data_IF_295490127523
#
_entry.id   IF_295490127523
#
_cell.length_a   1.000
_cell.length_b   1.000
_cell.length_c   1.000
_cell.angle_alpha   90.00
_cell.angle_beta   90.00
_cell.angle_gamma   90.00
#
_symmetry.space_group_name_H-M   'P 1'
#
loop_
_entity.id
_entity.type
_entity.pdbx_description
1 polymer ?
#
# COMPACT_ATOMS: atom_id res chain seq x y z
N UNK A 1 6.63 -21.56 -0.16
CA UNK A 1 5.95 -20.18 0.84
C UNK A 1 7.40 -19.31 1.50
N UNK A 2 8.23 -20.08 2.39
CA UNK A 2 9.00 -19.34 2.57
C UNK A 2 9.89 -18.53 2.07
N UNK A 3 10.32 -18.67 0.87
CA UNK A 3 10.69 -18.36 -0.44
C UNK A 3 9.90 -16.74 -0.34
N UNK A 4 9.05 -16.98 -0.70
CA UNK A 4 7.77 -16.30 -0.76
C UNK A 4 8.24 -14.90 0.15
N UNK A 5 7.88 -15.29 1.74
CA UNK A 5 7.96 -14.58 2.44
C UNK A 5 9.38 -13.93 2.84
N UNK A 6 10.38 -14.82 1.89
CA UNK A 6 11.84 -13.99 2.66
C UNK A 6 11.94 -12.98 1.15
N UNK A 7 11.00 -12.79 0.83
CA UNK A 7 10.94 -11.94 -0.65
C UNK A 7 11.58 -12.62 -1.91
N UNK A 8 11.90 -13.30 -2.05
CA UNK A 8 13.25 -14.07 -3.21
C UNK A 8 11.75 -13.75 -4.80
N UNK A 9 12.10 -13.62 -5.46
CA UNK A 9 11.82 -13.38 -6.98
C UNK A 9 10.95 -14.95 -6.88
N UNK A 10 10.51 -15.07 -7.94
CA UNK A 10 9.82 -16.51 -8.53
C UNK A 10 11.00 -17.22 -8.92
N UNK A 11 11.24 -16.91 -10.07
CA UNK A 11 12.70 -17.32 -10.53
C UNK A 11 13.42 -17.43 -9.82
N UNK A 12 14.94 -16.78 -8.81
CA UNK A 12 15.09 -17.14 -7.62
C UNK A 12 14.67 -18.64 -7.04
N UNK A 13 13.29 -18.29 -6.80
CA UNK A 13 13.11 -19.80 -6.09
C UNK A 13 12.62 -20.86 -6.89
N UNK A 14 12.37 -20.55 -8.20
CA UNK A 14 12.68 -21.76 -8.95
C UNK A 14 13.61 -22.69 -8.86
N UNK A 15 14.77 -21.91 -9.56
CA UNK A 15 16.11 -22.45 -9.35
C UNK A 15 16.38 -22.96 -7.82
N UNK A 16 16.30 -22.55 -7.02
CA UNK A 16 16.91 -23.30 -5.43
C UNK A 16 15.92 -24.41 -5.04
N UNK A 17 14.51 -24.69 -5.35
CA UNK A 17 13.81 -25.63 -5.48
C UNK A 17 13.61 -26.67 -6.68
N UNK A 18 14.19 -26.06 -7.60
CA UNK A 18 14.08 -27.09 -8.92
C UNK A 18 13.08 -27.37 -9.10
N UNK A 19 12.22 -26.53 -9.84
CA UNK A 19 10.83 -26.25 -10.02
C UNK A 19 10.61 -25.50 -11.49
N UNK A 20 10.05 -25.78 -12.23
CA UNK A 20 9.58 -24.57 -13.51
C UNK A 20 9.40 -23.34 -12.96
N UNK A 21 9.49 -22.47 -13.87
CA UNK A 21 9.95 -20.99 -13.88
C UNK A 21 8.30 -20.29 -13.18
N UNK A 22 7.65 -20.87 -14.83
CA UNK A 22 6.24 -20.40 -14.87
C UNK A 22 5.20 -21.36 -13.76
N UNK A 23 5.70 -22.20 -12.85
CA UNK A 23 4.98 -23.01 -12.18
C UNK A 23 5.14 -22.29 -10.40
N UNK A 24 6.83 -21.83 -10.53
CA UNK A 24 7.36 -20.77 -9.20
C UNK A 24 6.33 -19.39 -9.44
N UNK A 25 5.81 -18.62 -10.83
CA UNK A 25 5.46 -17.80 -10.88
C UNK A 25 4.01 -17.75 -11.00
N UNK A 26 3.20 -18.88 -11.25
CA UNK A 26 1.90 -19.14 -10.72
C UNK A 26 1.69 -19.67 -9.11
N UNK A 27 2.12 -20.21 -8.48
CA UNK A 27 2.49 -20.23 -7.27
C UNK A 27 2.58 -18.78 -6.35
N UNK A 28 3.42 -17.98 -7.16
CA UNK A 28 3.37 -16.57 -6.05
C UNK A 28 2.48 -15.88 -6.39
N UNK A 29 1.89 -16.08 -7.38
CA UNK A 29 0.29 -15.14 -8.37
C UNK A 29 -0.61 -15.60 -7.23
N UNK A 30 -0.73 -17.14 -6.95
CA UNK A 30 -1.82 -17.28 -6.19
C UNK A 30 -1.52 -16.67 -4.89
N UNK A 31 -0.28 -16.85 -4.20
CA UNK A 31 -0.56 -16.13 -2.82
C UNK A 31 -0.74 -14.85 -2.50
N UNK A 32 -0.35 -13.88 -3.98
CA UNK A 32 -0.53 -12.92 -3.53
C UNK A 32 -2.20 -12.62 -3.61
N UNK A 33 -2.81 -13.40 -4.48
CA UNK A 33 -4.35 -13.31 -4.62
C UNK A 33 -5.17 -13.57 -3.47
N UNK A 34 -4.79 -15.16 -2.74
CA UNK A 34 -4.95 -15.15 -1.21
C UNK A 34 -4.79 -14.20 -0.46
N UNK A 35 -3.81 -13.40 -0.20
CA UNK A 35 -3.26 -11.96 0.70
C UNK A 35 -4.37 -11.00 -0.02
N UNK A 36 -5.02 -10.81 -0.97
CA UNK A 36 -5.67 -9.80 -1.67
C UNK A 36 -7.41 -10.05 -0.82
N UNK A 37 -7.66 -11.12 -0.85
CA UNK A 37 -8.87 -11.97 -0.31
C UNK A 37 -9.04 -11.99 1.26
N UNK A 38 -7.93 -12.21 1.65
CA UNK A 38 -7.92 -12.42 3.07
C UNK A 38 -7.90 -10.54 3.84
N UNK A 39 -7.38 -9.42 2.96
CA UNK A 39 -6.79 -9.02 3.63
C UNK A 39 -8.27 -7.42 3.40
N UNK A 40 -9.04 -7.42 2.15
CA UNK A 40 -9.78 -6.98 1.58
C UNK A 40 -10.98 -6.18 2.78
N UNK A 41 -11.03 -7.16 3.59
CA UNK A 41 -12.53 -7.66 4.30
C UNK A 41 -12.18 -6.50 5.94
N UNK A 42 -10.61 -5.80 6.06
CA UNK A 42 -10.36 -5.71 7.14
C UNK A 42 -11.28 -4.75 7.90
N UNK A 43 -11.56 -3.94 8.67
CA UNK A 43 -12.29 -3.19 9.45
C UNK A 43 -11.59 -1.97 9.39
N UNK A 44 -12.35 -0.85 9.46
CA UNK A 44 -12.33 1.08 9.19
C UNK A 44 -11.07 1.46 10.12
N UNK A 45 -10.26 1.89 10.04
CA UNK A 45 -9.56 2.84 10.69
C UNK A 45 -10.12 4.11 11.86
N UNK A 46 -9.27 3.49 12.56
CA UNK A 46 -10.03 4.59 14.09
C UNK A 46 -8.52 5.55 14.55
N UNK A 47 -8.96 6.74 15.52
CA UNK A 47 -7.98 7.55 15.36
C UNK A 47 -7.20 8.75 15.02
N UNK A 48 -5.71 8.66 15.19
CA UNK A 48 -4.86 9.63 15.03
C UNK A 48 -4.42 8.68 12.85
N UNK A 49 -4.77 9.52 11.81
CA UNK A 49 -4.41 8.51 10.42
C UNK A 49 -3.82 9.46 9.84
N UNK A 50 -2.94 9.19 9.33
CA UNK A 50 -2.19 10.06 8.08
C UNK A 50 -2.64 9.46 6.89
N UNK A 51 -2.74 10.24 5.63
CA UNK A 51 -2.72 10.01 4.14
C UNK A 51 -2.11 10.71 3.27
N UNK A 52 -1.78 9.91 2.12
CA UNK A 52 -1.00 10.15 1.37
C UNK A 52 -1.07 9.86 0.25
N UNK A 53 -1.13 10.33 -0.82
CA UNK A 53 -0.81 9.48 -2.23
C UNK A 53 0.40 9.48 -2.94
N UNK A 54 0.47 8.49 -3.74
CA UNK A 54 1.80 7.78 -4.36
C UNK A 54 1.51 7.45 -5.62
N UNK A 55 2.74 7.59 -6.42
CA UNK A 55 2.77 7.21 -7.93
C UNK A 55 4.16 5.79 -8.12
N UNK A 56 3.17 4.54 -8.75
CA UNK A 56 4.17 4.00 -8.87
C UNK A 56 4.89 3.84 -10.24
N UNK A 57 5.49 3.74 -10.90
CA UNK A 57 6.02 3.43 -12.64
C UNK A 57 7.69 3.76 -12.96
N UNK A 58 7.86 3.36 -13.96
CA UNK A 58 9.64 3.89 -14.37
C UNK A 58 9.45 5.23 -14.34
N UNK A 59 10.66 5.72 -14.52
CA UNK A 59 11.34 6.88 -15.11
C UNK A 59 11.20 7.12 -16.90
N UNK A 60 10.45 7.82 -17.41
CA UNK A 60 10.28 7.59 -18.93
C UNK A 60 11.23 9.17 -19.89
N UNK A 61 11.83 9.26 -20.20
CA UNK A 61 12.46 10.01 -20.68
C UNK A 61 11.76 11.31 -21.23
N UNK A 62 11.73 12.56 -20.54
CA UNK A 62 10.90 13.57 -20.98
C UNK A 62 9.87 13.83 -20.38
N UNK A 63 9.43 12.95 -19.54
CA UNK A 63 8.08 13.75 -18.76
C UNK A 63 8.72 13.28 -17.40
N UNK A 64 8.58 14.37 -16.37
CA UNK A 64 8.89 14.69 -14.98
C UNK A 64 7.69 15.19 -14.33
N UNK A 65 6.98 14.57 -13.07
CA UNK A 65 5.92 15.15 -12.34
C UNK A 65 5.44 13.79 -11.78
N UNK A 66 4.08 14.55 -10.95
CA UNK A 66 2.62 13.34 -10.86
C UNK A 66 2.08 12.86 -11.61
N UNK A 67 1.90 13.38 -12.46
CA UNK A 67 1.14 12.93 -13.62
C UNK A 67 1.66 12.65 -14.87
N UNK A 68 3.09 11.78 -14.91
CA UNK A 68 3.55 11.54 -15.97
C UNK A 68 2.94 10.44 -16.90
N UNK A 69 2.53 9.78 -18.00
CA UNK A 69 1.77 9.02 -18.40
C UNK A 69 2.25 7.58 -18.09
N UNK A 70 1.68 6.92 -17.58
CA UNK A 70 1.54 5.36 -17.26
C UNK A 70 2.32 5.04 -16.25
N UNK A 71 2.24 5.98 -15.15
CA UNK A 71 2.20 5.85 -13.58
C UNK A 71 0.87 5.59 -13.34
N UNK A 72 0.90 4.25 -12.03
CA UNK A 72 -0.44 4.01 -10.89
C UNK A 72 -0.53 5.01 -10.64
N UNK A 73 -1.31 5.38 -9.87
CA UNK A 73 -1.35 5.91 -8.79
C UNK A 73 -1.98 5.95 -7.59
N UNK A 74 -1.91 5.30 -6.48
CA UNK A 74 -2.54 4.84 -5.43
C UNK A 74 -2.45 5.79 -3.71
N UNK A 75 -3.18 5.42 -3.62
CA UNK A 75 -3.78 5.96 -2.16
C UNK A 75 -3.79 5.37 -1.30
N UNK A 76 -3.25 5.62 0.32
CA UNK A 76 -2.97 4.84 1.17
C UNK A 76 -3.33 6.10 2.82
N UNK A 77 -3.59 5.19 3.45
CA UNK A 77 -4.41 5.67 4.76
C UNK A 77 -3.37 4.36 5.79
N UNK A 78 -2.82 5.05 6.85
CA UNK A 78 -2.08 4.96 7.86
C UNK A 78 -2.80 4.96 9.02
N UNK A 79 -3.30 4.43 10.04
CA UNK A 79 -2.86 4.24 11.55
C UNK A 79 -1.85 4.90 12.19
N UNK A 80 -1.60 5.51 12.83
CA UNK A 80 -0.56 6.05 13.69
C UNK A 80 -0.43 4.88 14.68
N UNK A 81 0.87 4.00 15.12
CA UNK A 81 1.00 3.22 16.06
C UNK A 81 0.04 1.86 15.52
N UNK A 82 -0.16 2.07 14.21
CA UNK A 82 -1.24 0.58 13.55
C UNK A 82 -1.20 0.25 12.19
N UNK A 83 -1.96 -0.41 11.62
CA UNK A 83 -1.98 -0.96 10.71
C UNK A 83 -1.78 0.61 8.86
N UNK A 84 -1.35 -0.03 7.51
CA UNK A 84 -1.71 0.73 6.66
C UNK A 84 -3.10 -0.20 6.00
N UNK A 85 -3.50 0.95 5.18
CA UNK A 85 -4.35 0.47 3.94
C UNK A 85 -4.16 1.11 2.53
N UNK A 86 -3.66 0.38 1.88
CA UNK A 86 -3.66 1.08 0.42
C UNK A 86 -4.15 0.43 -0.50
N UNK A 87 -4.66 1.51 -1.80
CA UNK A 87 -5.73 1.24 -2.96
C UNK A 87 -5.10 1.84 -3.87
N UNK A 88 -5.07 1.00 -5.24
CA UNK A 88 -5.10 1.77 -6.47
C UNK A 88 -6.18 2.88 -7.04
N UNK A 89 -5.84 3.88 -7.39
CA UNK A 89 -7.23 4.57 -7.77
C UNK A 89 -6.96 5.07 -9.08
N UNK A 90 -8.03 5.48 -9.39
CA UNK A 90 -8.32 6.29 -10.72
C UNK A 90 -7.43 7.34 -10.93
N UNK A 91 -7.63 8.15 -10.26
CA UNK A 91 -7.36 10.07 -9.89
C UNK A 91 -6.82 10.12 -8.91
N UNK A 92 -6.90 11.61 -8.58
CA UNK A 92 -5.92 12.08 -7.04
C UNK A 92 -7.09 12.92 -6.63
N UNK A 93 -8.12 13.33 -7.51
CA UNK A 93 -9.73 13.90 -7.15
C UNK A 93 -10.01 14.07 -5.82
N UNK A 94 -10.10 15.16 -5.26
CA UNK A 94 -11.72 15.21 -3.86
C UNK A 94 -12.44 14.38 -4.10
N UNK A 95 -12.76 13.90 -4.78
CA UNK A 95 -14.29 12.63 -4.91
C UNK A 95 -13.53 11.28 -4.75
N UNK A 96 -12.68 11.40 -5.80
CA UNK A 96 -12.44 9.96 -5.51
C UNK A 96 -11.51 9.62 -4.00
N UNK A 97 -10.48 10.68 -3.54
CA UNK A 97 -10.16 10.26 -2.33
C UNK A 97 -10.78 10.81 -1.17
N UNK A 98 -11.87 11.17 -1.15
CA UNK A 98 -12.87 11.52 -0.19
C UNK A 98 -13.65 10.54 0.68
N UNK A 99 -14.29 9.66 -1.11
CA UNK A 99 -14.98 8.86 -0.99
C UNK A 99 -14.41 7.54 0.01
N UNK A 100 -12.89 6.78 -0.53
CA UNK A 100 -12.47 5.92 -0.05
C UNK A 100 -11.74 6.64 1.42
N UNK A 101 -11.89 7.41 2.16
CA UNK A 101 -11.17 8.33 3.52
C UNK A 101 -13.42 7.86 4.23
N UNK A 102 -13.96 7.92 3.65
CA UNK A 102 -15.21 7.42 4.21
C UNK A 102 -15.37 6.45 4.18
N UNK A 103 -15.37 5.80 3.86
CA UNK A 103 -15.19 4.09 3.58
C UNK A 103 -14.60 3.50 4.28
N UNK A 104 -13.43 4.08 4.62
CA UNK A 104 -11.95 3.12 5.59
C UNK A 104 -11.41 3.95 6.53
N UNK A 105 -12.30 5.11 7.20
CA UNK A 105 -11.89 5.90 8.49
C UNK A 105 -13.37 6.17 9.06
N UNK A 106 -13.27 5.95 11.02
CA UNK A 106 -14.44 6.11 11.38
C UNK A 106 -14.40 7.36 11.62
N UNK A 107 -15.57 8.21 11.66
CA UNK A 107 -15.89 9.54 11.78
C UNK A 107 -15.54 9.82 13.46
N UNK A 108 -15.26 11.27 13.24
CA UNK A 108 -14.57 11.64 14.38
C UNK A 108 -13.03 11.28 14.44
N UNK A 109 -12.21 10.79 13.69
CA UNK A 109 -11.07 10.41 13.76
C UNK A 109 -10.43 11.59 13.33
N UNK A 110 -8.65 12.00 13.61
CA UNK A 110 -7.77 12.90 13.00
C UNK A 110 -7.45 12.35 11.87
N UNK A 111 -7.42 13.26 10.88
CA UNK A 111 -6.67 13.02 9.56
C UNK A 111 -5.55 13.55 9.04
N UNK A 112 -4.58 13.22 8.81
CA UNK A 112 -3.46 14.39 8.39
C UNK A 112 -3.15 13.99 7.74
N UNK A 113 -2.93 15.48 6.44
CA UNK A 113 -2.47 14.99 4.85
C UNK A 113 -1.62 16.42 5.20
N UNK A 114 -0.64 16.06 3.68
CA UNK A 114 0.08 17.21 3.43
C UNK A 114 -0.95 18.75 2.75
N UNK A 115 0.41 19.42 2.26
CA UNK A 115 -0.66 20.69 1.69
C UNK A 115 -1.76 20.61 -0.03
N UNK A 116 -1.68 19.28 -0.18
CA UNK A 116 -2.60 19.40 -1.76
C UNK A 116 -4.22 19.39 -1.90
N UNK A 117 -4.00 20.66 -2.28
CA UNK A 117 -5.36 20.94 -2.78
C UNK A 117 -6.69 20.11 -2.77
N UNK A 118 -6.57 19.08 -3.71
CA UNK A 118 -7.33 17.55 -3.03
C UNK A 118 -7.95 17.49 -1.88
N UNK A 119 -6.95 17.80 -0.98
CA UNK A 119 -7.59 17.25 0.62
C UNK A 119 -8.48 18.82 1.30
N UNK A 120 -8.54 19.86 0.76
CA UNK A 120 -9.42 20.74 0.69
C UNK A 120 -10.91 20.69 1.81
N UNK A 121 -11.42 19.24 1.16
CA UNK A 121 -12.89 18.69 1.13
C UNK A 121 -13.17 18.50 2.52
N UNK A 122 -11.65 18.18 2.88
CA UNK A 122 -11.50 17.21 4.96
C UNK A 122 -11.81 18.68 5.39
N UNK A 123 -11.33 19.67 4.99
CA UNK A 123 -12.07 20.93 6.23
C UNK A 123 -13.09 21.10 6.32
N UNK A 124 -14.24 20.53 5.96
CA UNK A 124 -15.51 20.67 5.63
C UNK A 124 -16.38 19.50 5.80
N UNK A 125 -15.69 18.50 6.59
CA UNK A 125 -15.89 17.21 6.42
C UNK A 125 -16.24 16.68 7.73
N UNK A 126 -16.89 15.74 8.10
CA UNK A 126 -17.46 15.11 9.66
C UNK A 126 -15.67 14.76 10.12
N UNK A 127 -14.68 14.49 9.70
CA UNK A 127 -13.01 14.50 10.15
C UNK A 127 -12.50 15.48 10.91
N UNK A 128 -11.82 15.67 11.96
CA UNK A 128 -11.30 16.58 12.07
C UNK A 128 -9.65 16.73 11.45
N UNK A 129 -9.65 17.55 10.49
CA UNK A 129 -8.22 17.71 9.42
C UNK A 129 -6.95 18.38 10.03
N UNK A 130 -6.41 17.58 10.28
CA UNK A 130 -4.78 18.38 10.45
C UNK A 130 -4.26 18.53 9.02
N UNK A 131 -3.72 19.99 8.21
CA UNK A 131 -2.59 19.96 7.59
C UNK A 131 -1.21 19.95 8.11
N UNK A 132 -0.73 19.48 7.16
CA UNK A 132 1.11 19.85 7.76
C UNK A 132 1.55 20.27 6.19
N UNK A 133 2.26 21.30 6.80
CA UNK A 133 2.78 22.30 6.05
C UNK A 133 4.67 22.60 5.99
N UNK A 134 5.23 21.45 4.95
CA UNK A 134 6.41 20.73 5.13
C UNK A 134 7.38 22.04 5.22
N UNK A 135 6.69 23.36 4.57
CA UNK A 135 7.62 24.61 4.97
C UNK A 135 7.64 25.29 6.29
N UNK A 136 7.24 24.98 7.00
CA UNK A 136 6.95 25.77 8.25
C UNK A 136 7.49 25.17 9.68
N UNK A 137 7.72 23.78 9.44
CA UNK A 137 7.66 22.59 10.69
C UNK A 137 9.05 21.89 10.93
N UNK A 138 9.88 22.56 11.11
CA UNK A 138 11.01 22.36 12.27
C UNK A 138 10.55 22.50 13.40
N UNK A 139 9.47 22.65 13.75
CA UNK A 139 9.04 23.44 15.06
C UNK A 139 7.78 22.40 15.74
N UNK A 140 7.13 21.53 15.08
CA UNK A 140 6.01 20.94 15.57
C UNK A 140 5.87 19.27 15.51
N UNK A 141 6.68 18.99 16.82
CA UNK A 141 7.11 17.26 16.74
C UNK A 141 5.44 16.38 16.29
N UNK A 142 4.39 16.57 16.51
CA UNK A 142 3.40 15.52 16.41
C UNK A 142 2.68 15.87 14.62
N UNK A 143 2.76 16.92 14.09
CA UNK A 143 2.43 17.22 12.93
C UNK A 143 3.31 16.84 11.49
N UNK A 144 3.07 15.29 12.06
CA UNK A 144 4.26 14.88 10.52
C UNK A 144 3.12 13.32 9.91
N UNK A 145 3.73 13.29 8.60
CA UNK A 145 2.81 12.13 7.60
C UNK A 145 4.30 10.84 7.60
N UNK A 146 5.23 10.57 8.29
CA UNK A 146 6.50 10.23 8.37
C UNK A 146 6.50 8.81 8.05
N UNK A 147 5.10 8.24 8.86
CA UNK A 147 4.51 6.63 8.46
C UNK A 147 4.20 6.13 7.64
N UNK A 148 3.14 6.89 6.65
CA UNK A 148 2.48 6.96 5.37
C UNK A 148 3.58 7.09 4.48
N UNK A 149 5.05 8.04 4.43
CA UNK A 149 6.39 8.01 3.87
C UNK A 149 6.99 6.97 3.68
N UNK A 150 7.02 6.37 5.26
CA UNK A 150 8.09 5.29 5.01
C UNK A 150 7.59 4.03 4.57
N UNK A 151 6.07 3.67 4.52
CA UNK A 151 5.20 2.78 4.16
C UNK A 151 5.74 3.09 2.36
N UNK A 152 5.34 3.95 1.77
CA UNK A 152 6.10 4.15 0.27
C UNK A 152 7.58 3.58 -0.08
N UNK A 153 8.23 4.43 1.11
CA UNK A 153 9.87 4.14 0.36
C UNK A 153 9.74 2.35 0.44
N UNK A 154 9.30 1.66 1.32
CA UNK A 154 8.60 0.30 1.78
C UNK A 154 8.80 -0.65 0.69
N UNK A 155 7.63 -0.19 -0.17
CA UNK A 155 6.72 -0.61 -0.73
C UNK A 155 7.58 -0.40 -2.63
N UNK A 156 7.87 0.75 -2.72
CA UNK A 156 8.89 1.05 -4.07
C UNK A 156 10.15 0.32 -3.76
N UNK A 157 10.48 -0.02 -2.55
CA UNK A 157 11.88 -0.85 -2.38
C UNK A 157 11.37 -2.69 -2.50
N UNK A 158 10.50 -2.68 -2.47
CA UNK A 158 10.31 -3.96 -2.22
C UNK A 158 9.69 -4.30 -3.93
N UNK A 159 8.69 -3.62 -4.92
CA UNK A 159 8.74 -3.47 -5.91
C UNK A 159 9.94 -3.05 -6.99
N UNK A 160 10.52 -2.69 -6.43
CA UNK A 160 11.67 -2.71 -7.37
C UNK A 160 12.18 -3.89 -8.20
N UNK A 161 11.96 -5.18 -7.86
CA UNK A 161 13.21 -6.11 -8.10
C UNK A 161 11.94 -6.98 -8.84
N UNK A 162 10.69 -6.41 -9.21
CA UNK A 162 9.57 -6.88 -10.31
C UNK A 162 9.24 -5.82 -11.23
N UNK A 163 10.56 -6.26 -12.19
CA UNK A 163 9.76 -5.34 -13.59
C UNK A 163 8.99 -5.39 -14.22
N UNK A 164 8.34 -4.44 -15.01
CA UNK A 164 7.23 -4.90 -15.76
C UNK A 164 5.71 -5.73 -15.03
N UNK A 165 5.59 -5.42 -14.18
CA UNK A 165 4.38 -5.72 -13.04
C UNK A 165 2.65 -5.46 -14.51
N UNK A 166 2.34 -6.04 -15.01
CA UNK A 166 1.05 -5.32 -15.30
C UNK A 166 -0.04 -4.84 -14.82
N UNK A 167 -0.38 -4.08 -15.30
CA UNK A 167 -1.42 -2.62 -14.63
C UNK A 167 -2.49 -3.55 -13.78
N UNK A 168 -2.83 -5.00 -14.58
CA UNK A 168 -4.49 -5.38 -14.09
C UNK A 168 -3.93 -6.26 -12.60
N UNK A 169 -2.64 -6.84 -12.21
CA UNK A 169 -1.93 -7.31 -11.60
C UNK A 169 -1.28 -6.42 -10.55
N UNK A 170 -1.05 -5.50 -10.36
CA UNK A 170 -0.37 -4.00 -9.86
C UNK A 170 -1.43 -3.95 -8.38
N UNK A 171 -2.56 -4.29 -8.15
CA UNK A 171 -3.28 -4.60 -7.12
C UNK A 171 -2.78 -5.36 -6.12
N UNK A 172 -2.26 -6.27 -6.72
CA UNK A 172 -2.02 -7.66 -5.98
C UNK A 172 -0.95 -7.23 -5.31
N UNK A 173 0.17 -7.06 -6.33
CA UNK A 173 1.45 -6.47 -5.45
C UNK A 173 1.31 -5.67 -4.75
N UNK A 174 0.70 -4.33 -4.58
CA UNK A 174 0.24 -3.65 -3.81
C UNK A 174 -0.04 -4.14 -2.54
N UNK A 175 -1.38 -4.39 -2.28
CA UNK A 175 -1.83 -5.89 -1.18
C UNK A 175 -0.55 -6.78 -0.61
N UNK A 176 0.38 -7.04 -1.29
CA UNK A 176 1.56 -7.48 -0.62
C UNK A 176 2.04 -7.32 0.36
N UNK A 177 2.59 -5.57 -0.29
CA UNK A 177 3.22 -4.76 0.16
C UNK A 177 2.52 -4.26 1.35
N UNK A 178 1.14 -3.91 1.62
CA UNK A 178 0.64 -3.56 2.64
C UNK A 178 0.61 -4.83 3.28
N UNK A 179 0.08 -6.33 3.05
CA UNK A 179 0.15 -7.24 4.06
C UNK A 179 1.80 -7.25 5.02
N UNK A 180 2.53 -6.88 4.24
CA UNK A 180 4.08 -7.00 4.73
C UNK A 180 4.60 -6.34 5.76
N UNK A 181 3.78 -5.05 5.75
CA UNK A 181 4.18 -3.80 6.40
C UNK A 181 3.47 -4.12 7.77
N UNK A 182 1.91 -4.44 7.77
CA UNK A 182 1.17 -4.87 8.39
C UNK A 182 1.87 -5.69 9.29
N UNK A 183 2.56 -6.89 8.79
CA UNK A 183 3.27 -8.23 9.71
C UNK A 183 4.66 -8.36 9.13
N UNK A 184 5.10 -7.49 10.31
CA UNK A 184 6.73 -7.11 9.94
C UNK A 184 7.37 -8.69 10.40
N UNK A 185 6.92 -9.15 10.75
CA UNK A 185 7.70 -10.28 11.17
C UNK A 185 7.56 -11.67 10.82
N UNK A 186 8.62 -12.46 9.61
CA UNK A 186 8.46 -13.38 9.08
C UNK A 186 7.78 -14.70 9.48
N UNK A 187 8.31 -15.35 10.12
CA UNK A 187 7.03 -16.12 10.97
C UNK A 187 5.80 -15.96 10.99
N UNK A 188 5.19 -14.81 11.38
CA UNK A 188 3.96 -14.98 11.73
C UNK A 188 3.34 -14.41 9.86
N UNK A 189 4.35 -14.09 9.33
CA UNK A 189 3.84 -14.00 7.70
C UNK A 189 3.58 -15.65 7.32
N UNK A 190 4.71 -16.65 7.34
CA UNK A 190 4.39 -17.70 7.38
C UNK A 190 3.47 -18.57 7.86
N UNK A 191 3.23 -18.34 9.34
CA UNK A 191 2.51 -19.00 9.81
C UNK A 191 0.56 -18.31 9.17
N UNK A 192 0.02 -17.18 8.73
CA UNK A 192 -1.02 -17.12 8.15
C UNK A 192 -1.47 -17.49 6.86
N UNK A 193 -0.03 -17.11 6.50
CA UNK A 193 0.11 -17.48 4.46
C UNK A 193 -0.49 -19.21 4.71
N UNK A 194 0.24 -20.04 6.01
CA UNK A 194 0.02 -21.64 5.16
C UNK A 194 -1.70 -21.55 6.26
N UNK A 195 -2.53 -20.87 6.96
CA UNK A 195 -3.91 -20.80 7.55
C UNK A 195 -4.54 -20.71 6.27
N UNK A 196 -4.62 -19.58 5.58
CA UNK A 196 -5.28 -18.84 4.58
C UNK A 196 -5.35 -19.71 2.98
N UNK A 197 -3.71 -20.32 2.65
CA UNK A 197 -3.84 -21.47 1.68
C UNK A 197 -4.59 -22.49 2.11
N UNK A 198 -4.65 -23.01 3.23
CA UNK A 198 -5.43 -24.26 3.94
C UNK A 198 -7.15 -24.00 3.88
N UNK A 199 -7.11 -22.44 3.82
CA UNK A 199 -8.61 -22.23 3.70
C UNK A 199 -9.15 -21.39 2.39
N UNK A 200 -8.16 -21.16 1.11
CA UNK A 200 -8.85 -20.62 0.51
C UNK A 200 -8.63 -21.40 -0.87
N UNK A 201 -7.79 -22.63 -0.69
CA UNK A 201 -6.96 -23.79 -2.00
C UNK A 201 -7.03 -25.09 -1.14
N UNK A 202 -7.52 -25.62 0.17
CA UNK A 202 -8.21 -26.20 0.66
C UNK A 202 -9.86 -26.75 -0.21
#
# INVERSE_FOLDING_TARGET
MEHFVSGSTARCASELVNVNKSTASYFFHRLREIIYQATEGEAPLAGEIEVDESYFGGVRKGKRGRGAAGKVPVFGLLKRGGRVYAKVIPDTKSKTLMGIIQDRIVPDSIVYSDGYHSYNVLDVSEFKHCRINHSKLFADKQNHINGIENFWNQAKRHMRRFNGIPARHFPLFLKECEWRFNNPNPKTQLKELKQWVKHYMG
#
